data_IF_655470058372
#
_entry.id   IF_655470058372
#
_cell.length_a   1.000
_cell.length_b   1.000
_cell.length_c   1.000
_cell.angle_alpha   90.00
_cell.angle_beta   90.00
_cell.angle_gamma   90.00
#
_symmetry.space_group_name_H-M   'P 1'
#
loop_
_entity.id
_entity.type
_entity.pdbx_description
1 polymer ?
#
# COMPACT_ATOMS: atom_id res chain seq x y z
N UNK A 1 -13.71 -32.54 -1.34
CA UNK A 1 -12.85 -31.69 -1.89
C UNK A 1 -13.30 -30.19 -1.99
N UNK A 2 -13.48 -28.93 -1.20
CA UNK A 2 -14.47 -28.22 -0.90
C UNK A 2 -12.96 -26.88 -1.43
N UNK A 3 -14.09 -26.20 -3.08
CA UNK A 3 -13.42 -25.42 -3.86
C UNK A 3 -13.52 -24.07 -2.49
N UNK A 4 -12.41 -24.15 -1.95
CA UNK A 4 -12.36 -22.39 -0.81
C UNK A 4 -11.86 -21.76 -1.52
N UNK A 5 -12.22 -20.91 -2.58
CA UNK A 5 -11.86 -19.57 -3.01
C UNK A 5 -11.40 -18.90 -1.50
N UNK A 6 -10.35 -19.05 -1.35
CA UNK A 6 -9.54 -17.75 -0.68
C UNK A 6 -9.37 -16.54 -1.26
N UNK A 7 -10.58 -15.97 -0.96
CA UNK A 7 -10.03 -14.39 -1.72
C UNK A 7 -9.35 -13.57 -0.78
N UNK A 8 -8.25 -14.03 -0.69
CA UNK A 8 -7.21 -13.79 -0.07
C UNK A 8 -6.88 -12.30 0.07
N UNK A 9 -7.59 -11.62 1.43
CA UNK A 9 -7.14 -9.60 1.18
C UNK A 9 -6.15 -9.77 0.58
N UNK A 10 -5.65 -9.06 -0.07
CA UNK A 10 -4.34 -8.71 -0.28
C UNK A 10 -4.24 -7.65 0.54
N UNK A 11 -3.12 -7.69 1.44
CA UNK A 11 -2.75 -6.89 2.18
C UNK A 11 -2.01 -5.28 1.74
N UNK A 12 -2.33 -4.41 1.68
CA UNK A 12 -1.48 -3.53 1.22
C UNK A 12 -0.35 -3.21 2.10
N UNK A 13 0.04 -4.04 2.60
CA UNK A 13 1.36 -3.40 3.69
C UNK A 13 1.92 -4.78 4.07
N UNK A 14 3.17 -4.64 4.26
CA UNK A 14 4.26 -5.85 4.35
C UNK A 14 4.79 -5.63 5.91
N UNK A 15 5.07 -6.44 6.51
CA UNK A 15 5.93 -6.46 7.84
C UNK A 15 7.13 -6.72 7.65
N UNK A 16 8.01 -6.12 8.37
CA UNK A 16 9.54 -6.39 8.18
C UNK A 16 9.86 -7.27 9.45
N UNK A 17 11.14 -8.11 9.36
CA UNK A 17 11.54 -9.06 10.49
C UNK A 17 11.56 -8.11 12.15
N UNK A 18 11.75 -6.96 11.54
CA UNK A 18 11.51 -6.16 13.46
C UNK A 18 10.10 -5.53 13.89
N UNK A 19 9.26 -6.47 12.83
CA UNK A 19 7.70 -5.08 12.93
C UNK A 19 7.67 -4.13 12.75
N UNK A 20 8.19 -3.40 11.90
CA UNK A 20 8.31 -2.15 11.19
C UNK A 20 7.30 -2.66 9.67
N UNK A 21 6.63 -1.88 9.55
CA UNK A 21 5.88 -1.42 8.53
C UNK A 21 6.90 -1.46 7.39
N UNK A 22 6.99 -2.03 6.33
CA UNK A 22 7.49 -2.38 5.05
C UNK A 22 6.80 -1.83 3.52
N UNK A 23 7.27 -1.48 2.54
CA UNK A 23 7.01 -1.33 1.16
C UNK A 23 6.07 -2.40 1.05
N UNK A 24 4.87 -2.24 0.17
CA UNK A 24 4.17 -2.99 -0.36
C UNK A 24 4.52 -3.67 -1.54
N UNK A 25 5.61 -2.64 -2.15
CA UNK A 25 6.23 -3.42 -3.62
C UNK A 25 6.70 -4.44 -3.49
N UNK A 26 6.51 -5.53 -4.27
CA UNK A 26 6.94 -7.00 -4.30
C UNK A 26 8.48 -6.90 -4.44
N UNK A 27 9.76 -7.16 -3.61
CA UNK A 27 10.95 -7.38 -3.27
C UNK A 27 11.40 -6.18 -2.64
N UNK A 28 10.55 -5.29 -2.36
CA UNK A 28 11.18 -4.43 -1.47
C UNK A 28 11.25 -4.35 -0.28
N UNK A 29 12.31 -4.30 0.65
CA UNK A 29 13.01 -4.78 2.12
C UNK A 29 12.90 -2.95 2.88
N UNK A 30 12.58 -2.18 2.23
CA UNK A 30 12.75 -0.63 3.00
C UNK A 30 11.66 -0.88 3.88
N UNK A 31 11.68 0.18 4.99
CA UNK A 31 10.65 0.55 5.77
C UNK A 31 9.83 1.39 4.70
N UNK A 32 8.69 1.61 4.92
CA UNK A 32 7.16 2.25 4.68
C UNK A 32 7.40 3.84 5.28
N UNK A 33 7.59 4.21 4.71
CA UNK A 33 7.70 5.87 5.52
C UNK A 33 5.95 6.70 5.47
N UNK A 34 5.19 6.01 4.75
CA UNK A 34 3.79 6.93 4.10
C UNK A 34 2.84 5.52 3.56
N UNK A 35 1.38 6.20 4.22
CA UNK A 35 0.49 5.63 3.07
C UNK A 35 -0.10 6.34 2.03
N UNK A 36 -0.41 5.69 1.14
CA UNK A 36 -1.17 6.45 -0.01
C UNK A 36 -2.36 5.63 -0.06
N UNK A 37 -3.80 6.24 -0.05
CA UNK A 37 -4.70 5.32 0.13
C UNK A 37 -4.75 6.79 -1.52
N UNK A 38 -5.62 5.57 -2.19
CA UNK A 38 -5.74 5.40 -3.59
C UNK A 38 -7.47 5.13 -3.90
N UNK A 39 -7.89 5.83 -4.51
CA UNK A 39 -9.68 6.04 -4.94
C UNK A 39 -9.24 4.87 -5.90
N UNK A 40 -10.74 3.61 -5.09
CA UNK A 40 -10.91 2.58 -6.20
C UNK A 40 -12.36 3.62 -7.41
N UNK A 41 -11.85 4.10 -8.54
CA UNK A 41 -12.69 3.96 -9.44
C UNK A 41 -14.13 4.50 -9.58
N UNK A 42 -14.27 6.42 -8.46
CA UNK A 42 -15.79 6.59 -8.23
C UNK A 42 -16.05 5.99 -6.91
N UNK A 43 -15.32 4.97 -6.31
CA UNK A 43 -15.91 4.24 -4.63
C UNK A 43 -15.26 4.87 -3.76
N UNK A 44 -16.09 5.64 -2.97
CA UNK A 44 -15.61 6.00 -1.57
C UNK A 44 -14.69 4.91 -0.85
N UNK A 45 -14.70 4.16 -0.79
CA UNK A 45 -13.64 3.26 -0.69
C UNK A 45 -11.95 3.51 -0.72
N UNK A 46 -11.52 4.27 0.03
CA UNK A 46 -9.87 4.17 -0.23
C UNK A 46 -9.07 2.88 0.12
N UNK A 47 -8.52 2.96 -1.01
CA UNK A 47 -7.06 1.68 -0.11
C UNK A 47 -5.86 2.22 -0.14
N UNK A 48 -5.61 1.49 1.19
CA UNK A 48 -4.24 2.74 1.93
C UNK A 48 -3.32 1.45 1.50
N UNK A 49 -2.15 2.03 1.14
CA UNK A 49 -1.17 1.22 0.71
C UNK A 49 0.00 1.64 0.93
N UNK A 50 1.16 0.66 1.76
CA UNK A 50 2.52 1.43 2.70
C UNK A 50 3.30 1.55 1.56
N UNK A 51 4.34 2.51 1.32
CA UNK A 51 5.05 2.52 0.47
C UNK A 51 6.17 2.99 1.33
N UNK A 52 7.83 2.91 0.97
CA UNK A 52 9.10 3.47 1.35
C UNK A 52 8.82 5.41 0.05
N UNK A 53 9.90 5.79 0.36
CA UNK A 53 9.76 7.23 -0.54
C UNK A 53 10.01 7.17 -1.71
N UNK A 54 11.23 6.22 -2.04
CA UNK A 54 11.13 5.71 -3.63
C UNK A 54 10.30 5.63 -4.71
N UNK A 55 9.28 4.37 -4.07
CA UNK A 55 8.55 4.08 -4.70
C UNK A 55 6.99 4.48 -4.58
N UNK A 56 7.06 4.80 -3.30
CA UNK A 56 5.47 6.27 -2.99
C UNK A 56 5.48 7.15 -3.90
N UNK A 57 6.72 7.90 -4.76
CA UNK A 57 6.85 9.27 -5.24
C UNK A 57 6.47 8.58 -6.91
N UNK A 58 6.85 7.08 -7.57
CA UNK A 58 6.15 6.90 -8.59
C UNK A 58 4.42 6.30 -8.77
N UNK A 59 4.35 6.46 -7.74
CA UNK A 59 2.64 6.34 -7.18
C UNK A 59 1.98 7.71 -7.20
N UNK A 60 2.67 8.93 -6.62
CA UNK A 60 2.24 10.01 -7.02
C UNK A 60 2.27 10.63 -8.71
N UNK A 61 2.92 10.20 -9.14
CA UNK A 61 3.64 10.65 -10.58
C UNK A 61 2.21 10.56 -11.76
N UNK A 62 0.87 9.98 -10.80
CA UNK A 62 -0.64 9.98 -11.80
C UNK A 62 -1.02 10.90 -11.32
N UNK A 63 -1.30 11.73 -12.80
CA UNK A 63 -2.56 12.95 -12.31
C UNK A 63 -3.87 13.00 -12.37
N UNK A 64 -4.16 12.01 -12.94
CA UNK A 64 -5.71 11.76 -13.05
C UNK A 64 -6.40 10.73 -12.27
N UNK A 65 -5.50 10.11 -11.07
CA UNK A 65 -6.02 9.47 -10.40
C UNK A 65 -5.53 10.64 -8.67
N UNK A 66 -6.60 11.30 -7.87
CA UNK A 66 -6.38 11.71 -6.68
C UNK A 66 -6.01 10.75 -5.47
N UNK A 67 -4.65 11.09 -5.05
CA UNK A 67 -4.16 9.83 -3.82
C UNK A 67 -4.14 11.01 -3.00
N UNK A 68 -4.33 10.37 -1.69
CA UNK A 68 -4.09 11.25 -0.10
C UNK A 68 -2.64 10.59 0.38
N UNK A 69 -2.27 11.11 0.59
CA UNK A 69 -0.89 10.82 1.52
C UNK A 69 -0.67 10.91 2.90
N UNK A 70 -0.63 10.18 3.68
CA UNK A 70 -0.29 10.12 5.00
C UNK A 70 1.03 9.30 5.82
N UNK A 71 1.70 10.24 6.86
CA UNK A 71 3.03 9.68 7.01
C UNK A 71 2.73 8.21 8.03
N UNK A 72 3.86 7.80 7.80
CA UNK A 72 3.93 6.98 8.75
C UNK A 72 4.45 7.32 10.27
N UNK A 73 3.82 6.96 11.40
CA UNK A 73 4.87 7.84 12.22
C UNK A 73 5.71 6.46 12.97
N UNK A 74 6.69 6.50 13.24
CA UNK A 74 7.80 5.26 13.95
C UNK A 74 7.28 5.58 15.20
#
# INVERSE_FOLDING_TARGET
>A
MGKGSTKGSVQHTKTLPGGEIGCWVYSCEEAATRWIDMERYGNPRFLSTSYCDSHGDWELDDPDNPRRVRKIRK
#
